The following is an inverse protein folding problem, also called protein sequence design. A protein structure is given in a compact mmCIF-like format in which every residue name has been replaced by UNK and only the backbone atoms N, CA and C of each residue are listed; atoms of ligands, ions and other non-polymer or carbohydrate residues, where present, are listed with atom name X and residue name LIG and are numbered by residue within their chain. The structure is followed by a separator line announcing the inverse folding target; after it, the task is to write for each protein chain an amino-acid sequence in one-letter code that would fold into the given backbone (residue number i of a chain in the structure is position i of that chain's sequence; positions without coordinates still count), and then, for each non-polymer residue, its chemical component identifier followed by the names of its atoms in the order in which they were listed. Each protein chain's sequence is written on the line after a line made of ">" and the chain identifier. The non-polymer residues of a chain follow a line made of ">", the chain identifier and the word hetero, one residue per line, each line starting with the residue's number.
data_IF_038367478379
#
_entry.id   IF_038367478379
#
_cell.length_a   1.000
_cell.length_b   1.000
_cell.length_c   1.000
_cell.angle_alpha   90.00
_cell.angle_beta   90.00
_cell.angle_gamma   90.00
#
_symmetry.space_group_name_H-M   'P 1'
#
loop_
_entity.id
_entity.type
_entity.pdbx_description
1 polymer ?
#
# COMPACT_ATOMS: atom_id res chain seq x y z
N UNK A 1 -18.75 7.43 32.62
CA UNK A 1 -18.49 7.33 30.98
C UNK A 1 -18.63 5.81 30.58
N UNK A 2 -18.91 5.26 29.71
CA UNK A 2 -18.73 4.07 28.98
C UNK A 2 -17.78 3.98 28.01
N UNK A 3 -16.53 3.64 28.08
CA UNK A 3 -15.05 3.46 27.47
C UNK A 3 -15.73 2.99 26.20
N UNK A 4 -14.92 4.13 25.37
CA UNK A 4 -15.70 4.10 23.87
C UNK A 4 -14.00 2.77 22.94
N UNK A 5 -14.10 2.28 22.17
CA UNK A 5 -12.99 1.62 21.62
C UNK A 5 -13.44 1.83 20.20
N UNK A 6 -12.48 2.00 19.43
CA UNK A 6 -12.15 2.48 17.67
C UNK A 6 -11.56 1.91 17.24
N UNK A 7 -11.96 0.94 16.11
CA UNK A 7 -10.54 0.96 15.27
C UNK A 7 -10.16 1.91 14.22
N UNK A 8 -9.13 1.84 13.39
CA UNK A 8 -8.75 2.82 12.52
C UNK A 8 -7.86 1.93 11.30
N UNK A 9 -7.99 1.73 10.60
CA UNK A 9 -7.57 1.13 9.04
C UNK A 9 -7.45 2.45 8.26
N UNK A 10 -6.13 2.11 8.01
CA UNK A 10 -5.05 2.73 6.71
C UNK A 10 -4.75 2.03 6.30
N UNK A 11 -5.35 2.07 4.08
CA UNK A 11 -4.59 1.38 3.35
C UNK A 11 -3.46 1.52 3.21
N UNK A 12 -2.38 1.13 3.53
CA UNK A 12 -0.88 1.69 2.94
C UNK A 12 -0.80 1.49 1.46
N UNK A 13 0.44 2.43 1.01
CA UNK A 13 0.25 2.83 -0.68
C UNK A 13 -0.64 3.05 -1.56
N UNK A 14 -1.74 2.55 -0.47
CA UNK A 14 -3.65 2.51 -1.48
C UNK A 14 -3.54 2.80 -2.80
N UNK A 15 -3.19 4.11 -3.52
CA UNK A 15 -2.90 4.47 -4.80
C UNK A 15 -2.47 3.71 -5.74
N UNK A 16 -1.04 3.23 -5.23
CA UNK A 16 -0.01 2.59 -6.08
C UNK A 16 -0.30 0.88 -5.72
N UNK A 17 -1.16 0.76 -4.92
CA UNK A 17 -1.79 -0.81 -4.66
C UNK A 17 -2.63 -0.47 -5.86
N UNK A 18 -3.72 -0.24 -6.17
CA UNK A 18 -4.91 0.18 -6.88
C UNK A 18 -4.40 0.24 -8.34
N UNK A 19 -3.01 0.41 -8.97
CA UNK A 19 -2.70 0.88 -9.69
C UNK A 19 -1.51 -0.57 -9.96
N UNK A 20 -0.69 -1.41 -9.37
CA UNK A 20 -0.72 -2.40 -9.31
C UNK A 20 -1.56 -3.24 -9.83
N UNK A 21 -3.14 -3.55 -8.99
CA UNK A 21 -3.79 -4.00 -9.03
C UNK A 21 -4.20 -4.39 -11.14
N UNK A 22 -4.82 -3.51 -11.17
CA UNK A 22 -5.27 -2.82 -12.68
C UNK A 22 -4.12 -3.17 -13.66
N UNK A 23 -2.89 -3.69 -13.00
CA UNK A 23 -2.22 -4.48 -14.01
C UNK A 23 -1.61 -5.48 -14.13
N UNK A 24 -2.66 -6.23 -13.09
CA UNK A 24 -1.88 -7.54 -13.13
C UNK A 24 -1.24 -7.78 -12.22
N UNK A 25 -0.26 -6.78 -11.18
CA UNK A 25 1.01 -6.76 -10.75
C UNK A 25 0.96 -6.81 -8.94
N UNK A 26 2.02 -7.05 -8.58
CA UNK A 26 1.56 -7.41 -6.91
C UNK A 26 2.19 -6.11 -6.22
N UNK A 27 1.51 -5.34 -5.89
CA UNK A 27 1.82 -4.59 -4.49
C UNK A 27 2.90 -4.46 -3.81
N UNK A 28 3.80 -5.77 -3.39
CA UNK A 28 4.06 -5.97 -2.43
C UNK A 28 5.46 -6.24 -2.99
N UNK A 29 5.46 -6.48 -4.71
CA UNK A 29 6.65 -7.37 -5.48
C UNK A 29 6.77 -6.05 -6.61
N UNK A 30 6.51 -5.08 -6.49
CA UNK A 30 6.24 -4.49 -7.91
C UNK A 30 6.67 -3.13 -7.41
N UNK A 31 7.71 -2.11 -8.00
CA UNK A 31 8.46 -0.86 -7.63
C UNK A 31 7.38 -0.14 -8.58
N UNK A 32 7.02 0.14 -8.25
CA UNK A 32 5.63 1.38 -8.61
C UNK A 32 5.44 2.83 -7.60
N UNK A 33 5.82 4.14 -8.07
CA UNK A 33 5.15 5.28 -7.95
C UNK A 33 3.94 5.74 -8.42
N UNK A 34 3.34 6.34 -7.89
CA UNK A 34 1.70 7.37 -8.50
C UNK A 34 2.12 8.94 -8.43
N UNK A 35 2.50 9.42 -9.99
CA UNK A 35 2.68 10.79 -10.62
C UNK A 35 2.32 11.15 -11.88
N UNK A 36 2.50 12.25 -11.68
CA UNK A 36 2.23 13.08 -12.89
C UNK A 36 3.49 13.54 -13.61
N UNK A 37 3.93 12.44 -14.51
CA UNK A 37 4.88 12.73 -15.24
C UNK A 37 5.20 14.32 -16.44
N UNK A 38 3.78 13.85 -17.25
CA UNK A 38 3.52 14.98 -18.00
C UNK A 38 3.63 16.48 -17.71
N UNK A 39 3.81 16.63 -16.44
CA UNK A 39 3.71 18.03 -15.94
C UNK A 39 4.88 18.57 -15.71
N UNK A 40 6.00 17.76 -14.92
CA UNK A 40 6.85 18.02 -14.42
C UNK A 40 7.63 16.92 -13.38
N UNK A 41 8.54 16.47 -13.26
CA UNK A 41 9.51 15.98 -12.38
C UNK A 41 9.54 16.28 -10.73
N UNK A 42 9.15 17.50 -10.48
CA UNK A 42 9.12 18.52 -9.61
C UNK A 42 7.55 18.14 -9.22
N UNK A 43 6.77 17.06 -9.23
CA UNK A 43 5.36 16.52 -9.01
C UNK A 43 5.75 16.01 -7.80
N UNK A 44 4.57 15.98 -6.88
CA UNK A 44 4.89 14.92 -5.77
C UNK A 44 3.82 14.26 -5.84
N UNK A 45 4.92 12.71 -5.50
CA UNK A 45 4.44 11.18 -5.74
C UNK A 45 2.88 11.50 -4.83
N UNK A 46 1.55 10.73 -5.33
CA UNK A 46 0.65 10.56 -4.04
C UNK A 46 0.69 9.22 -3.82
N UNK A 47 1.25 8.72 -4.32
CA UNK A 47 2.04 6.79 -3.57
C UNK A 47 3.15 6.33 -4.07
N UNK A 48 3.84 5.51 -3.09
CA UNK A 48 5.20 4.52 -3.65
C UNK A 48 4.63 2.86 -3.36
N UNK A 49 5.14 2.03 -4.06
CA UNK A 49 4.95 1.32 -3.48
C UNK A 49 5.65 0.55 -2.10
N UNK A 50 5.14 -0.17 -1.34
CA UNK A 50 6.71 -1.00 -0.37
C UNK A 50 7.43 -1.49 -0.70
N UNK A 51 7.30 -1.68 -1.31
CA UNK A 51 8.70 -2.77 -2.55
C UNK A 51 9.84 -1.52 -2.48
N UNK A 52 9.46 -0.49 -3.73
CA UNK A 52 10.05 1.13 -3.83
C UNK A 52 10.46 1.49 -2.89
N UNK A 53 9.27 1.88 -1.87
CA UNK A 53 10.12 2.61 -0.37
C UNK A 53 11.59 2.18 0.29
N UNK A 54 11.56 0.21 0.26
CA UNK A 54 12.70 -0.22 0.30
C UNK A 54 13.77 0.35 -0.02
N UNK A 55 14.06 0.72 -0.63
CA UNK A 55 14.90 1.76 -1.28
C UNK A 55 15.35 2.84 -0.78
N UNK A 56 14.79 3.42 0.33
CA UNK A 56 14.69 4.88 0.78
C UNK A 56 14.46 5.59 0.40
N UNK A 57 13.15 5.14 -0.19
CA UNK A 57 12.26 6.24 -1.42
C UNK A 57 11.35 6.62 -0.43
N UNK A 58 11.13 8.06 -0.29
CA UNK A 58 10.07 8.34 0.69
C UNK A 58 8.34 8.29 0.26
N UNK A 59 7.63 8.06 1.00
CA UNK A 59 5.74 8.08 0.27
C UNK A 59 5.62 9.51 0.02
N UNK A 60 5.72 10.14 0.23
CA UNK A 60 5.56 11.54 -0.79
C UNK A 60 6.76 12.62 -1.35
N UNK A 61 7.28 11.78 -1.55
CA UNK A 61 8.79 12.49 -2.17
C UNK A 61 7.97 13.02 -3.59
N UNK A 62 9.24 13.82 -4.55
CA UNK A 62 9.08 14.30 -5.43
C UNK A 62 9.34 13.49 -6.27
N UNK A 63 8.59 13.34 -7.64
CA UNK A 63 9.24 12.42 -8.83
C UNK A 63 10.79 12.61 -8.66
N UNK A 64 11.45 13.86 -9.41
CA UNK A 64 13.33 13.73 -9.25
C UNK A 64 13.50 13.36 -7.96
N UNK A 65 13.38 13.39 -7.01
CA UNK A 65 13.75 12.68 -5.82
C UNK A 65 13.70 11.57 -5.72
N UNK A 66 12.56 10.71 -6.43
CA UNK A 66 12.41 9.31 -6.68
C UNK A 66 13.80 8.94 -7.77
N UNK A 67 13.75 9.14 -8.55
CA UNK A 67 14.62 9.31 -9.58
C UNK A 67 15.92 9.16 -8.98
N UNK A 68 16.37 10.26 -8.59
CA UNK A 68 17.59 10.43 -8.14
C UNK A 68 17.76 9.48 -7.00
N UNK A 69 17.07 8.89 -6.00
CA UNK A 69 17.37 7.99 -5.37
C UNK A 69 17.33 6.14 -6.09
N UNK A 70 16.80 6.11 -6.68
CA UNK A 70 16.98 4.97 -7.62
C UNK A 70 18.24 5.11 -8.13
N UNK A 71 18.81 6.01 -8.82
CA UNK A 71 20.01 6.45 -9.00
C UNK A 71 20.98 5.95 -8.41
N UNK A 72 20.98 6.27 -7.26
CA UNK A 72 22.10 6.12 -6.38
C UNK A 72 22.15 4.78 -5.80
N UNK A 73 20.95 4.44 -5.76
CA UNK A 73 20.63 2.94 -5.33
C UNK A 73 21.14 1.87 -6.42
N UNK A 74 21.39 2.21 -7.77
CA UNK A 74 21.91 1.43 -8.84
C UNK A 74 22.61 1.48 -8.61
N UNK A 75 24.40 2.87 -8.56
CA UNK A 75 25.54 3.19 -8.19
C UNK A 75 25.62 1.78 -7.11
N UNK A 76 24.88 1.94 -6.26
CA UNK A 76 25.62 0.75 -5.47
C UNK A 76 25.54 -0.58 -5.59
N UNK A 77 24.66 -1.10 -6.47
CA UNK A 77 24.23 -2.25 -7.33
C UNK A 77 25.71 -2.43 -8.51
N UNK A 78 25.98 -1.31 -9.14
CA UNK A 78 27.10 -1.55 -10.08
C UNK A 78 27.93 -1.70 -9.25
N UNK A 79 28.50 -1.25 -8.10
CA UNK A 79 29.84 -1.61 -7.00
C UNK A 79 29.89 -3.02 -6.63
N UNK A 80 28.84 -3.58 -6.55
CA UNK A 80 28.68 -5.12 -6.19
C UNK A 80 28.62 -6.00 -6.88
N UNK A 81 28.17 -5.46 -8.43
CA UNK A 81 27.69 -6.65 -8.98
C UNK A 81 28.81 -7.29 -9.76
N UNK A 82 28.70 -8.64 -10.38
CA UNK A 82 30.01 -9.23 -10.84
C UNK A 82 30.29 -8.38 -12.24
N UNK A 83 31.79 -8.09 -12.11
CA UNK A 83 32.58 -7.08 -13.16
C UNK A 83 32.06 -5.73 -13.20
N UNK A 84 30.87 -5.06 -12.27
CA UNK A 84 31.00 -3.84 -11.46
C UNK A 84 30.04 -3.14 -12.97
N UNK A 85 29.35 -4.12 -13.66
CA UNK A 85 28.40 -4.08 -14.66
C UNK A 85 27.24 -4.57 -14.17
N UNK A 86 26.22 -3.51 -14.93
CA UNK A 86 24.43 -3.89 -14.60
C UNK A 86 23.97 -4.38 -16.13
N UNK A 87 23.98 -5.76 -16.57
CA UNK A 87 23.48 -6.55 -17.45
C UNK A 87 21.96 -6.15 -17.58
N UNK A 88 21.24 -5.35 -17.24
CA UNK A 88 19.90 -4.79 -17.08
C UNK A 88 18.78 -4.18 -16.40
N UNK A 89 17.87 -4.37 -16.63
CA UNK A 89 16.81 -3.98 -15.54
C UNK A 89 15.13 -4.40 -14.68
N UNK A 90 15.00 -4.31 -13.99
CA UNK A 90 13.71 -5.13 -13.53
C UNK A 90 12.83 -4.08 -12.56
N UNK A 91 11.58 -3.90 -12.61
CA UNK A 91 10.99 -3.14 -11.34
C UNK A 91 10.44 -4.23 -10.26
N UNK A 92 10.31 -5.63 -10.86
CA UNK A 92 10.13 -6.80 -9.53
C UNK A 92 11.40 -6.78 -8.81
N UNK A 93 10.94 -6.61 -7.30
CA UNK A 93 11.33 -6.59 -6.05
C UNK A 93 12.16 -8.01 -6.07
N UNK A 94 11.52 -8.84 -5.87
CA UNK A 94 11.98 -10.43 -6.15
C UNK A 94 13.22 -10.79 -7.12
N UNK A 95 13.12 -10.34 -8.22
CA UNK A 95 13.89 -10.83 -9.82
C UNK A 95 14.90 -9.77 -9.28
N UNK A 96 14.91 -8.52 -8.63
CA UNK A 96 16.18 -7.60 -8.17
C UNK A 96 17.04 -8.23 -6.71
N UNK A 97 16.28 -9.27 -6.01
CA UNK A 97 16.72 -10.01 -5.01
C UNK A 97 17.82 -11.05 -5.32
N UNK A 98 17.34 -11.79 -6.75
CA UNK A 98 17.72 -12.68 -6.79
C UNK A 98 18.93 -12.49 -7.85
N UNK A 99 18.84 -11.52 -8.94
CA UNK A 99 19.79 -11.33 -9.67
C UNK A 99 20.39 -9.60 -9.10
N UNK A 100 22.05 -9.74 -8.51
CA UNK A 100 22.37 -8.81 -8.35
C UNK A 100 22.90 -8.27 -9.47
N UNK A 101 23.05 -8.45 -10.74
CA UNK A 101 23.17 -7.80 -11.72
C UNK A 101 22.32 -6.97 -12.44
N UNK A 102 21.43 -7.06 -11.75
CA UNK A 102 20.29 -6.15 -12.84
C UNK A 102 19.81 -4.52 -11.82
N UNK A 103 19.61 -3.83 -12.82
CA UNK A 103 19.18 -2.21 -12.44
C UNK A 103 18.10 -2.29 -12.09
N UNK A 104 17.72 -1.22 -10.73
CA UNK A 104 16.20 -1.27 -10.02
C UNK A 104 15.72 -0.31 -11.20
N UNK A 105 14.28 -0.84 -11.81
CA UNK A 105 13.60 -0.23 -12.75
C UNK A 105 12.07 0.24 -11.70
N UNK A 106 11.83 0.91 -12.28
CA UNK A 106 10.26 1.66 -11.51
C UNK A 106 9.20 1.87 -12.45
N UNK A 107 7.47 1.42 -12.22
CA UNK A 107 6.67 1.93 -13.16
C UNK A 107 5.75 3.51 -12.32
N UNK A 108 5.60 4.27 -13.55
CA UNK A 108 5.25 5.78 -13.08
C UNK A 108 4.33 5.46 -13.95
N UNK A 109 3.21 5.71 -12.52
CA UNK A 109 1.60 5.37 -13.02
C UNK A 109 0.92 7.12 -12.93
N UNK A 110 0.56 7.39 -14.23
CA UNK A 110 -0.31 8.29 -14.12
C UNK A 110 -1.82 8.20 -12.68
N UNK A 111 -1.92 9.86 -11.95
CA UNK A 111 -2.81 9.64 -10.86
C UNK A 111 -4.45 9.11 -11.69
N UNK A 112 -5.12 8.06 -11.26
CA UNK A 112 -6.87 8.07 -11.48
C UNK A 112 -7.75 8.10 -10.53
N UNK A 113 -7.50 9.49 -9.88
CA UNK A 113 -9.12 9.81 -9.03
C UNK A 113 -9.93 8.95 -9.11
N UNK A 114 -10.65 8.90 -9.76
CA UNK A 114 -12.07 8.40 -9.85
C UNK A 114 -12.29 7.04 -9.52
N UNK A 115 -10.95 6.23 -10.54
CA UNK A 115 -10.29 4.83 -10.01
C UNK A 115 -10.35 4.75 -8.50
N UNK A 116 -9.59 5.31 -7.95
CA UNK A 116 -9.41 5.30 -6.23
C UNK A 116 -10.77 5.69 -5.42
N UNK A 117 -11.52 6.64 -6.05
CA UNK A 117 -12.95 6.53 -5.14
C UNK A 117 -13.83 5.13 -5.25
N UNK A 118 -13.46 4.89 -6.82
CA UNK A 118 -14.38 3.78 -6.88
C UNK A 118 -13.88 2.03 -5.75
N UNK A 119 -12.40 2.50 -5.70
CA UNK A 119 -12.00 1.14 -4.59
C UNK A 119 -12.46 1.32 -3.76
N UNK A 120 -11.89 2.76 -3.26
CA UNK A 120 -12.57 3.11 -1.92
C UNK A 120 -14.06 2.88 -1.56
N UNK A 121 -14.76 3.36 -2.32
CA UNK A 121 -15.97 2.91 -2.09
C UNK A 121 -16.56 1.25 -2.02
N UNK A 122 -15.79 0.09 -2.92
CA UNK A 122 -15.84 -1.08 -3.13
C UNK A 122 -15.64 -1.49 -1.24
N UNK A 123 -14.47 -0.77 -0.93
CA UNK A 123 -13.55 -1.50 0.71
C UNK A 123 -15.18 -0.78 1.67
N UNK A 124 -15.13 0.42 1.31
CA UNK A 124 -16.02 0.68 2.45
C UNK A 124 -17.60 -0.11 2.22
N UNK A 125 -17.89 -0.60 1.31
CA UNK A 125 -18.96 -1.57 1.40
C UNK A 125 -18.90 -3.00 2.44
N UNK A 126 -17.21 -3.35 2.47
CA UNK A 126 -16.85 -4.21 3.48
C UNK A 126 -17.23 -4.29 4.77
N UNK A 127 -16.83 -2.73 5.18
CA UNK A 127 -16.58 -2.59 6.54
C UNK A 127 -18.00 -2.29 6.79
N UNK A 128 -19.55 -1.86 6.09
CA UNK A 128 -20.60 -1.61 6.03
C UNK A 128 -21.12 -3.04 6.44
N UNK A 129 -20.58 -4.57 6.53
CA UNK A 129 -20.96 -5.92 6.42
C UNK A 129 -20.69 -5.73 8.17
N UNK A 130 -20.12 -4.92 8.63
CA UNK A 130 -19.21 -5.13 10.04
C UNK A 130 -19.83 -4.26 11.10
N UNK A 131 -20.31 -3.36 10.75
CA UNK A 131 -20.59 -1.81 11.51
C UNK A 131 -21.18 -1.29 10.85
N UNK A 132 -22.07 -0.45 11.42
CA UNK A 132 -23.50 0.26 10.93
C UNK A 132 -22.89 1.66 10.26
N UNK A 133 -23.22 2.23 9.60
CA UNK A 133 -22.62 3.51 8.95
C UNK A 133 -22.44 4.29 9.64
N UNK A 134 -23.30 4.56 10.40
CA UNK A 134 -23.25 6.01 11.23
C UNK A 134 -22.01 5.67 12.44
N UNK A 135 -21.61 4.56 12.94
CA UNK A 135 -20.37 4.72 13.43
C UNK A 135 -19.05 4.15 12.78
N UNK A 136 -19.67 4.42 11.47
CA UNK A 136 -17.70 4.88 10.63
C UNK A 136 -17.53 6.43 9.92
N UNK A 137 -16.40 6.70 10.41
CA UNK A 137 -15.76 8.30 10.28
C UNK A 137 -14.97 7.96 9.06
N UNK A 138 -15.11 8.30 7.81
CA UNK A 138 -14.85 7.88 6.52
C UNK A 138 -13.71 9.59 6.86
N UNK A 139 -12.10 9.18 7.22
CA UNK A 139 -11.74 10.47 7.46
C UNK A 139 -10.92 11.01 5.95
N UNK A 140 -10.27 9.84 5.04
CA UNK A 140 -9.60 10.45 4.06
C UNK A 140 -10.15 9.30 2.96
N UNK A 141 -9.79 9.02 1.52
CA UNK A 141 -10.50 8.06 0.95
C UNK A 141 -9.83 6.46 0.84
N UNK A 142 -8.48 6.67 2.13
CA UNK A 142 -7.66 5.14 2.26
C UNK A 142 -7.36 4.97 4.11
N UNK A 143 -8.44 6.01 4.34
CA UNK A 143 -8.34 5.91 6.21
C UNK A 143 -9.72 6.26 6.66
N UNK A 144 -10.11 5.17 7.64
CA UNK A 144 -11.59 5.09 8.02
C UNK A 144 -11.39 4.97 9.84
N UNK A 145 -12.45 5.43 10.76
CA UNK A 145 -12.18 5.19 12.05
C UNK A 145 -13.74 4.59 11.98
N UNK A 146 -13.61 3.42 13.17
CA UNK A 146 -15.29 3.20 13.20
C UNK A 146 -15.15 2.51 14.59
N UNK A 147 -16.03 3.47 15.00
CA UNK A 147 -16.37 3.07 17.27
C UNK A 147 -17.24 1.29 16.73
N UNK A 148 -16.26 -0.09 17.54
CA UNK A 148 -16.87 -0.34 17.48
C UNK A 148 -17.49 -1.51 19.02
N UNK A 149 -17.71 -0.53 19.98
CA UNK A 149 -17.70 -0.66 21.55
C UNK A 149 -18.69 -1.23 21.48
N UNK A 150 -19.77 -1.20 20.79
CA UNK A 150 -21.09 -2.53 21.41
C UNK A 150 -20.76 -3.68 19.98
N UNK A 151 -19.94 -3.51 19.39
CA UNK A 151 -19.97 -4.65 17.97
C UNK A 151 -19.03 -5.94 19.35
N UNK A 152 -18.21 -5.36 19.78
CA UNK A 152 -17.10 -6.95 20.21
C UNK A 152 -17.93 -7.53 20.92
N UNK A 153 -19.35 -7.26 21.68
CA UNK A 153 -19.96 -8.40 22.38
C UNK A 153 -20.42 -9.28 21.46
N UNK A 154 -20.57 -8.53 20.84
CA UNK A 154 -21.89 -9.27 19.39
C UNK A 154 -20.88 -9.91 18.63
N UNK A 155 -19.98 -9.92 18.27
CA UNK A 155 -19.13 -10.82 17.62
C UNK A 155 -17.93 -11.63 18.37
N UNK A 156 -17.73 -11.51 19.47
CA UNK A 156 -17.50 -12.35 20.97
C UNK A 156 -15.53 -12.09 20.10
N UNK A 157 -15.07 -10.93 19.74
CA UNK A 157 -13.88 -10.87 19.48
C UNK A 157 -13.13 -9.12 19.95
N UNK A 158 -11.43 -9.88 20.39
CA UNK A 158 -11.14 -8.70 20.53
C UNK A 158 -11.01 -7.54 19.38
N UNK A 159 -11.15 -6.06 19.49
CA UNK A 159 -10.68 -5.21 18.67
C UNK A 159 -10.15 -5.42 17.66
N UNK A 160 -8.38 -5.59 18.09
CA UNK A 160 -7.81 -6.06 17.42
C UNK A 160 -8.23 -7.68 16.35
N UNK A 161 -8.77 -8.48 16.70
CA UNK A 161 -9.08 -9.78 15.93
C UNK A 161 -10.49 -9.24 14.92
N UNK A 162 -11.30 -8.39 15.30
CA UNK A 162 -12.07 -7.64 14.64
C UNK A 162 -11.93 -6.62 13.24
N UNK A 163 -10.32 -6.18 13.65
CA UNK A 163 -9.97 -5.44 12.81
C UNK A 163 -9.35 -6.67 11.54
N UNK A 164 -8.92 -7.75 12.15
CA UNK A 164 -7.97 -8.32 11.39
C UNK A 164 -8.67 -9.14 10.56
N UNK A 165 -9.92 -9.53 10.94
CA UNK A 165 -11.47 -9.78 10.29
C UNK A 165 -11.83 -9.12 9.03
N UNK A 166 -11.74 -7.77 9.10
CA UNK A 166 -12.32 -7.04 8.14
C UNK A 166 -11.12 -6.73 7.32
N UNK A 167 -10.12 -6.71 7.88
CA UNK A 167 -9.37 -6.65 6.57
C UNK A 167 -8.75 -7.80 5.92
N UNK A 168 -8.80 -9.02 6.47
CA UNK A 168 -9.13 -10.49 5.47
C UNK A 168 -9.98 -10.14 4.56
N UNK A 169 -11.24 -9.93 5.28
CA UNK A 169 -12.04 -9.86 3.80
C UNK A 169 -12.48 -8.75 2.73
N UNK A 170 -11.71 -7.21 3.11
CA UNK A 170 -10.87 -6.51 2.09
C UNK A 170 -10.25 -7.49 1.48
N UNK A 171 -9.28 -7.81 1.52
CA UNK A 171 -8.09 -8.36 0.85
C UNK A 171 -8.58 -9.53 0.18
N UNK A 172 -9.84 -10.57 0.54
CA UNK A 172 -10.45 -11.42 -0.26
C UNK A 172 -11.42 -11.03 -1.15
N UNK A 173 -12.01 -9.61 -1.06
CA UNK A 173 -12.84 -9.65 -1.85
C UNK A 173 -12.49 -8.87 -3.15
N UNK A 174 -11.72 -7.64 -2.57
CA UNK A 174 -11.08 -6.29 -3.39
C UNK A 174 -9.53 -7.13 -4.56
N UNK A 175 -8.86 -7.78 -3.63
CA UNK A 175 -7.35 -8.44 -3.92
C UNK A 175 -7.41 -9.79 -4.51
N UNK A 176 -8.02 -10.74 -5.31
CA UNK A 176 -8.77 -11.53 -5.63
C UNK A 176 -7.16 -12.30 -6.50
N UNK A 177 -6.00 -12.26 -5.88
CA UNK A 177 -4.86 -12.85 -6.03
C UNK A 177 -4.63 -13.62 -4.65
N UNK A 178 -3.99 -15.19 -5.17
CA UNK A 178 -3.71 -15.64 -3.40
C UNK A 178 -2.06 -15.00 -3.53
N UNK A 179 -2.22 -13.71 -2.58
CA UNK A 179 -1.08 -13.47 -1.59
C UNK A 179 -0.78 -14.69 -0.96
N UNK A 180 0.74 -15.00 -0.92
CA UNK A 180 1.56 -15.67 -0.45
C UNK A 180 1.44 -15.09 1.28
N UNK A 181 0.59 -15.55 1.84
CA UNK A 181 0.41 -14.94 3.23
C UNK A 181 1.59 -14.99 4.03
N UNK A 182 2.24 -13.91 3.50
CA UNK A 182 3.65 -13.22 4.79
C UNK A 182 2.82 -12.54 5.20
N UNK A 183 2.55 -12.20 6.45
CA UNK A 183 1.80 -11.68 7.47
C UNK A 183 1.16 -10.47 7.16
N UNK A 184 -0.18 -10.64 7.78
CA UNK A 184 -1.45 -9.50 7.65
C UNK A 184 -0.65 -7.77 7.54
N UNK A 185 0.32 -7.61 8.26
CA UNK A 185 0.57 -6.42 8.73
C UNK A 185 1.34 -6.02 7.25
N UNK A 186 1.18 -6.05 6.23
CA UNK A 186 2.06 -5.29 5.16
C UNK A 186 0.91 -4.37 4.38
N UNK A 187 -0.46 -4.40 4.24
CA UNK A 187 -1.49 -3.23 3.45
C UNK A 187 -1.71 -2.88 4.87
N UNK A 188 -1.92 -3.24 5.79
CA UNK A 188 -2.43 -2.06 6.86
C UNK A 188 -1.99 -1.65 8.09
N UNK A 189 -1.74 -0.42 8.50
CA UNK A 189 -1.19 0.30 9.71
C UNK A 189 -1.89 -0.24 10.56
N UNK A 190 -1.55 -0.93 11.87
CA UNK A 190 -2.30 -0.57 13.01
C UNK A 190 -3.04 -0.19 13.71
N UNK A 191 -4.67 -1.53 13.94
CA UNK A 191 -5.10 -0.71 14.71
C UNK A 191 -5.20 -0.53 16.02
N UNK A 192 -5.05 1.04 16.18
CA UNK A 192 -4.96 1.49 17.24
C UNK A 192 -6.31 1.95 18.27
N UNK A 193 -6.22 0.96 19.96
CA UNK A 193 -7.58 0.58 20.60
C UNK A 193 -6.69 1.90 21.65
N UNK A 194 -7.50 3.33 21.47
CA UNK A 194 -7.04 4.02 22.43
C UNK A 194 -8.07 4.09 23.41
N UNK A 195 -7.50 4.35 24.31
CA UNK A 195 -8.21 4.35 25.53
C UNK A 195 -8.43 5.81 25.94
#
# INVERSE_FOLDING_TARGET
>A
MKQRTYIAIDLKSFYASVECRERGLDPLDTNLVVADESRTDKTICLAVTPSLKSYGISGRGRLFEVKQRVKEANAGRQHDAPGHRLEGSSYLFSVLQENPSLAIDFIIAPPRMAYYMEYSTRIYQVYMKYVAPEDIIVYSIDEVFMDVTDYLNTYKLSPHDLAMKIILDVLRRDWHQPLSLQSGDGYCRQAHTGR
#
